data_IF_142460525778
#
_entry.id   IF_142460525778
#
_cell.length_a   1.000
_cell.length_b   1.000
_cell.length_c   1.000
_cell.angle_alpha   90.00
_cell.angle_beta   90.00
_cell.angle_gamma   90.00
#
_symmetry.space_group_name_H-M   'P 1'
#
loop_
_entity.id
_entity.type
_entity.pdbx_description
1 polymer ?
#
# COMPACT_ATOMS: atom_id res chain seq x y z
N UNK A 1 -2.23 4.57 25.43
CA UNK A 1 -1.09 3.25 24.81
C UNK A 1 -0.79 3.90 23.16
N UNK A 2 0.19 3.70 22.88
CA UNK A 2 0.84 3.65 21.11
C UNK A 2 1.02 2.20 20.72
N UNK A 3 0.00 1.57 19.14
CA UNK A 3 0.44 0.33 19.07
C UNK A 3 0.27 0.50 17.48
N UNK A 4 1.87 0.23 17.32
CA UNK A 4 1.87 0.34 15.69
C UNK A 4 2.15 -1.71 15.16
N UNK A 5 1.29 -2.01 14.49
CA UNK A 5 1.24 -3.38 13.83
C UNK A 5 1.56 -3.40 12.34
N UNK A 6 2.72 -4.19 11.98
CA UNK A 6 2.76 -4.44 10.58
C UNK A 6 2.81 -5.61 9.78
N UNK A 7 2.13 -6.02 8.98
CA UNK A 7 2.10 -7.56 8.24
C UNK A 7 2.29 -7.21 7.06
N UNK A 8 2.85 -8.03 6.34
CA UNK A 8 3.51 -8.60 5.11
C UNK A 8 3.25 -10.11 5.08
N UNK A 9 2.43 -10.36 4.10
CA UNK A 9 1.69 -11.85 3.14
C UNK A 9 2.33 -11.54 1.75
N UNK A 10 3.20 -13.10 1.47
CA UNK A 10 3.70 -13.28 0.47
C UNK A 10 3.49 -14.63 -0.19
N UNK A 11 3.05 -14.82 -1.27
CA UNK A 11 2.88 -16.41 -1.87
C UNK A 11 3.02 -16.38 -3.60
N UNK A 12 3.86 -17.07 -3.75
CA UNK A 12 4.00 -17.14 -5.22
C UNK A 12 4.49 -18.51 -5.66
N UNK A 13 3.90 -18.76 -7.18
CA UNK A 13 4.24 -20.08 -7.62
C UNK A 13 4.82 -19.74 -8.87
N UNK A 14 5.50 -20.70 -9.24
CA UNK A 14 6.45 -20.99 -10.46
C UNK A 14 5.78 -22.32 -11.22
N UNK A 15 4.98 -22.58 -12.11
CA UNK A 15 4.53 -23.29 -13.07
C UNK A 15 4.66 -23.88 -14.64
N UNK A 16 5.88 -24.73 -14.59
CA UNK A 16 6.28 -24.92 -16.28
C UNK A 16 4.98 -25.88 -16.69
N UNK A 17 4.92 -25.32 -17.79
CA UNK A 17 3.59 -25.56 -18.75
C UNK A 17 3.97 -26.34 -19.84
N UNK A 18 5.32 -26.08 -20.08
CA UNK A 18 6.22 -26.94 -21.44
C UNK A 18 7.54 -26.98 -20.80
N UNK A 19 7.96 -27.89 -20.33
CA UNK A 19 9.56 -27.82 -20.40
C UNK A 19 10.28 -27.21 -20.71
N UNK A 20 11.35 -26.57 -20.09
CA UNK A 20 12.30 -25.65 -20.85
C UNK A 20 11.59 -24.30 -21.83
N UNK A 21 10.55 -24.89 -22.00
CA UNK A 21 9.53 -23.31 -22.93
C UNK A 21 8.86 -22.45 -22.30
N UNK A 22 8.43 -22.80 -21.72
CA UNK A 22 7.01 -21.99 -21.24
C UNK A 22 6.53 -22.05 -20.09
N UNK A 23 6.96 -21.15 -19.06
CA UNK A 23 6.68 -20.91 -17.45
C UNK A 23 5.53 -19.79 -17.18
N UNK A 24 4.56 -20.13 -16.60
CA UNK A 24 3.39 -19.08 -15.75
C UNK A 24 4.32 -18.52 -14.34
N UNK A 25 4.13 -17.34 -14.21
CA UNK A 25 4.78 -17.20 -12.73
C UNK A 25 3.55 -16.06 -11.89
N UNK A 26 3.08 -16.70 -11.01
CA UNK A 26 2.16 -15.57 -10.34
C UNK A 26 2.76 -15.19 -8.75
N UNK A 27 2.36 -14.41 -8.34
CA UNK A 27 2.71 -13.72 -7.00
C UNK A 27 2.04 -12.97 -6.65
N UNK A 28 1.06 -13.25 -4.98
CA UNK A 28 0.43 -12.32 -4.56
C UNK A 28 1.13 -11.85 -3.26
N UNK A 29 1.24 -10.56 -2.89
CA UNK A 29 1.66 -9.55 -1.63
C UNK A 29 0.06 -9.08 -1.25
N UNK A 30 0.47 -8.84 0.32
CA UNK A 30 -0.96 -8.57 1.07
C UNK A 30 0.38 -7.66 2.75
N UNK A 31 -0.41 -6.76 2.18
CA UNK A 31 0.75 -5.67 3.35
C UNK A 31 -0.56 -5.05 4.28
N UNK A 32 -0.55 -5.45 5.24
CA UNK A 32 -1.32 -4.51 6.21
C UNK A 32 -0.02 -3.68 7.78
N UNK A 33 -1.08 -2.37 7.75
CA UNK A 33 -0.49 -1.58 9.02
C UNK A 33 -1.85 -0.97 9.86
N UNK A 34 -1.40 -1.07 10.83
CA UNK A 34 -2.67 -0.41 11.78
C UNK A 34 -1.47 -0.12 12.87
N UNK A 35 -2.01 1.74 13.01
CA UNK A 35 -1.72 2.03 13.92
C UNK A 35 -2.26 2.89 15.12
N UNK A 36 -1.87 2.94 16.20
CA UNK A 36 -3.26 2.98 17.48
C UNK A 36 -2.57 3.92 17.92
N UNK A 37 -3.04 5.31 18.49
CA UNK A 37 -2.57 6.22 19.26
C UNK A 37 -3.61 6.49 20.39
N UNK A 38 -3.74 6.65 21.52
CA UNK A 38 -4.53 6.79 22.69
C UNK A 38 -3.29 7.94 23.62
N UNK A 39 -3.84 9.29 23.45
CA UNK A 39 -3.25 9.91 24.51
C UNK A 39 -3.91 10.68 25.60
N UNK A 40 -3.45 10.83 26.59
CA UNK A 40 -4.16 11.84 27.73
C UNK A 40 -3.37 12.54 28.02
N UNK A 41 -3.39 14.05 27.82
CA UNK A 41 -3.12 14.94 28.96
C UNK A 41 -3.38 15.42 30.21
N UNK A 42 -2.64 15.12 31.15
CA UNK A 42 -3.12 15.58 32.71
C UNK A 42 -3.30 16.87 33.16
N UNK A 43 -3.96 17.81 33.97
CA UNK A 43 -3.65 18.73 34.18
C UNK A 43 -2.42 18.85 35.20
N UNK A 44 -2.24 19.59 35.00
CA UNK A 44 -1.03 20.35 35.89
C UNK A 44 -0.32 21.71 36.10
N UNK A 45 0.13 21.51 37.01
CA UNK A 45 0.97 23.27 38.13
C UNK A 45 2.04 23.00 37.97
N UNK A 46 2.68 23.99 37.90
CA UNK A 46 4.28 24.68 37.58
C UNK A 46 4.61 25.52 39.15
N UNK A 47 5.25 24.56 39.76
CA UNK A 47 5.65 25.89 41.16
C UNK A 47 6.63 26.85 40.40
N UNK A 48 7.72 26.36 39.90
CA UNK A 48 8.42 27.34 39.74
C UNK A 48 8.11 28.74 38.35
N UNK A 49 6.93 28.21 37.91
CA UNK A 49 6.29 29.51 36.96
C UNK A 49 4.60 29.07 37.17
N UNK A 50 4.14 30.16 38.20
CA UNK A 50 2.99 30.48 38.10
C UNK A 50 1.73 30.14 36.75
N UNK A 51 2.84 30.74 36.14
CA UNK A 51 1.67 31.20 34.37
C UNK A 51 1.57 30.14 33.49
N UNK A 52 2.44 28.46 34.15
CA UNK A 52 2.80 27.60 33.44
C UNK A 52 1.54 26.51 34.28
N UNK A 53 0.15 27.11 33.87
CA UNK A 53 -0.85 25.84 34.52
C UNK A 53 -1.12 25.19 33.05
N UNK A 54 -1.94 24.38 32.85
CA UNK A 54 -2.16 23.25 32.29
C UNK A 54 -3.49 22.83 33.12
N UNK A 55 -4.82 23.45 33.05
CA UNK A 55 -6.26 22.98 34.03
C UNK A 55 -6.88 22.43 32.81
N UNK A 56 -6.66 21.72 31.78
CA UNK A 56 -7.52 21.48 30.70
C UNK A 56 -6.77 19.49 30.39
N UNK A 57 -7.81 18.32 30.96
CA UNK A 57 -7.40 17.47 30.60
C UNK A 57 -8.15 16.85 29.42
N UNK A 58 -7.19 16.60 28.23
CA UNK A 58 -7.38 16.46 27.13
C UNK A 58 -7.04 14.97 26.66
N UNK A 59 -8.02 14.28 26.28
CA UNK A 59 -7.94 12.94 25.76
C UNK A 59 -8.13 13.08 23.97
N UNK A 60 -7.11 12.29 23.26
CA UNK A 60 -6.99 11.97 21.96
C UNK A 60 -6.67 10.83 21.53
N UNK A 61 -7.60 10.33 20.26
CA UNK A 61 -6.93 8.53 19.53
C UNK A 61 -7.06 9.20 18.46
N UNK A 62 -6.63 8.34 17.97
CA UNK A 62 -6.57 7.87 16.20
C UNK A 62 -6.25 6.01 15.33
N UNK A 63 -6.83 5.79 14.69
CA UNK A 63 -6.84 4.49 14.75
C UNK A 63 -6.61 4.85 13.21
N UNK A 64 -5.87 4.56 12.44
CA UNK A 64 -5.15 4.36 10.55
C UNK A 64 -4.93 2.81 10.86
N UNK A 65 -5.29 2.82 9.54
CA UNK A 65 -5.32 1.13 8.56
C UNK A 65 -4.75 1.73 7.26
N UNK A 66 -3.81 0.61 6.81
CA UNK A 66 -3.12 0.69 5.55
C UNK A 66 -3.20 -0.68 5.17
N UNK A 67 -4.16 -1.01 3.91
CA UNK A 67 -3.81 -2.06 3.23
C UNK A 67 -3.43 -2.14 1.71
N UNK A 68 -2.28 -2.90 0.97
CA UNK A 68 -2.00 -3.17 -0.23
C UNK A 68 -2.11 -4.51 -0.44
N UNK A 69 -2.58 -4.23 -1.51
CA UNK A 69 -2.65 -5.86 -2.14
C UNK A 69 -2.43 -6.07 -3.51
N UNK A 70 -1.05 -6.84 -3.92
CA UNK A 70 -0.65 -6.86 -4.84
C UNK A 70 -0.31 -8.51 -5.89
N UNK A 71 -1.25 -8.27 -6.76
CA UNK A 71 -1.37 -9.68 -7.30
C UNK A 71 -0.74 -9.17 -8.97
N UNK A 72 0.45 -10.24 -9.21
CA UNK A 72 1.09 -10.78 -10.49
C UNK A 72 1.15 -11.58 -11.04
N UNK A 73 0.59 -11.87 -12.14
CA UNK A 73 1.10 -13.27 -13.15
C UNK A 73 1.67 -13.03 -14.22
N UNK A 74 2.66 -13.35 -15.12
CA UNK A 74 3.15 -13.38 -16.40
C UNK A 74 4.02 -15.06 -16.65
N UNK A 75 3.71 -14.72 -18.45
CA UNK A 75 4.20 -16.16 -18.82
C UNK A 75 5.40 -15.49 -19.36
N UNK A 76 6.39 -16.09 -19.25
CA UNK A 76 7.53 -16.69 -19.60
C UNK A 76 7.74 -17.38 -20.65
N UNK A 77 8.03 -17.64 -21.94
CA UNK A 77 8.17 -17.87 -23.28
C UNK A 77 9.98 -17.88 -23.84
N UNK A 78 10.67 -19.11 -23.66
CA UNK A 78 11.99 -19.18 -24.38
C UNK A 78 12.17 -20.04 -25.52
N UNK A 79 12.32 -19.86 -26.34
CA UNK A 79 13.01 -21.05 -27.25
C UNK A 79 13.78 -20.43 -28.42
N UNK A 80 15.34 -21.61 -28.92
CA UNK A 80 15.77 -21.62 -29.79
C UNK A 80 15.98 -21.92 -30.79
N UNK A 81 15.50 -21.62 -32.06
CA UNK A 81 15.09 -22.25 -33.72
C UNK A 81 16.03 -22.17 -34.31
N UNK A 82 15.96 -23.28 -35.02
CA UNK A 82 17.83 -23.54 -35.66
C UNK A 82 18.39 -23.37 -35.44
N UNK A 83 19.09 -23.31 -34.14
CA UNK A 83 20.24 -23.12 -33.51
C UNK A 83 20.72 -21.61 -33.55
N UNK A 84 19.97 -20.54 -34.08
CA UNK A 84 20.32 -19.49 -34.57
C UNK A 84 19.44 -18.44 -34.09
N UNK A 85 18.21 -18.57 -33.60
CA UNK A 85 17.39 -17.87 -33.27
C UNK A 85 16.58 -18.16 -32.47
N UNK A 86 17.50 -16.72 -31.23
CA UNK A 86 16.85 -16.97 -30.08
C UNK A 86 15.66 -16.20 -29.39
N UNK A 87 14.69 -16.51 -29.11
CA UNK A 87 12.88 -15.70 -28.54
C UNK A 87 12.63 -15.68 -27.26
N UNK A 88 12.53 -14.79 -26.43
CA UNK A 88 12.10 -14.73 -25.52
C UNK A 88 11.53 -13.88 -25.08
N UNK A 89 9.97 -14.33 -24.88
CA UNK A 89 8.75 -13.50 -24.81
C UNK A 89 8.57 -13.49 -23.23
N UNK A 90 7.96 -12.13 -22.67
CA UNK A 90 7.03 -12.27 -21.78
C UNK A 90 6.13 -11.34 -21.61
N UNK A 91 5.11 -11.75 -20.83
CA UNK A 91 3.25 -11.25 -21.32
C UNK A 91 2.65 -11.29 -20.18
N UNK A 92 2.45 -10.57 -19.44
CA UNK A 92 1.43 -10.35 -18.07
C UNK A 92 0.54 -9.20 -17.74
N UNK A 93 -0.06 -9.27 -16.28
CA UNK A 93 -0.70 -8.21 -15.90
C UNK A 93 -0.66 -8.16 -14.42
N UNK A 94 -0.64 -6.73 -13.84
CA UNK A 94 -0.67 -6.68 -12.30
C UNK A 94 -2.05 -6.29 -12.11
N UNK A 95 -2.22 -6.12 -10.59
CA UNK A 95 -3.27 -5.72 -9.86
C UNK A 95 -2.74 -5.09 -8.48
N UNK A 96 -2.88 -3.61 -8.35
CA UNK A 96 -2.32 -3.30 -7.10
C UNK A 96 -3.73 -2.41 -6.72
N UNK A 97 -4.00 -2.50 -5.60
CA UNK A 97 -5.39 -2.19 -4.69
C UNK A 97 -4.47 -1.37 -3.18
N UNK A 98 -4.57 -0.26 -3.18
CA UNK A 98 -3.93 0.78 -1.97
C UNK A 98 -5.78 0.89 -1.16
N UNK A 99 -5.54 0.45 0.32
CA UNK A 99 -6.62 1.34 0.49
C UNK A 99 -6.11 2.01 2.19
N UNK A 100 -6.98 3.24 2.55
CA UNK A 100 -6.07 3.95 3.38
C UNK A 100 -7.79 4.31 4.10
N UNK A 101 -7.70 4.38 5.50
CA UNK A 101 -8.78 4.39 6.67
C UNK A 101 -8.01 4.79 7.29
N UNK A 102 -8.31 6.12 7.79
CA UNK A 102 -8.45 6.79 9.49
C UNK A 102 -9.56 7.33 10.06
N UNK A 103 -9.78 7.17 11.56
CA UNK A 103 -10.77 7.78 12.62
C UNK A 103 -9.90 8.41 13.43
N UNK A 104 -10.50 9.67 13.94
CA UNK A 104 -9.93 10.11 14.80
C UNK A 104 -11.34 10.84 15.65
N UNK A 105 -10.78 11.23 16.88
CA UNK A 105 -11.43 12.01 17.96
C UNK A 105 -10.32 12.46 18.92
N UNK A 106 -11.22 13.72 19.22
CA UNK A 106 -10.17 14.53 20.79
C UNK A 106 -11.65 15.02 21.76
N UNK A 107 -11.29 14.72 22.97
CA UNK A 107 -12.01 15.56 24.23
C UNK A 107 -11.11 16.06 24.98
N UNK A 108 -12.09 16.85 25.81
CA UNK A 108 -11.46 18.16 26.85
C UNK A 108 -12.39 18.04 27.45
N UNK A 109 -11.61 18.62 29.11
CA UNK A 109 -12.81 18.72 30.04
C UNK A 109 -13.19 17.19 30.97
N UNK A 110 -12.08 16.31 30.82
CA UNK A 110 -12.22 15.10 31.67
C UNK A 110 -12.24 16.04 33.24
N UNK A 111 -13.36 15.16 33.84
CA UNK A 111 -13.30 15.65 35.53
C UNK A 111 -12.13 14.83 36.79
N UNK A 112 -11.20 14.32 36.09
CA UNK A 112 -10.42 13.35 36.82
C UNK A 112 -9.20 12.90 36.08
N UNK A 113 -8.14 12.54 36.10
CA UNK A 113 -7.15 12.27 35.75
C UNK A 113 -7.03 10.42 35.66
N UNK A 114 -8.06 9.95 36.61
CA UNK A 114 -8.26 8.82 36.87
C UNK A 114 -8.93 7.64 35.49
N UNK A 115 -9.57 8.17 34.41
CA UNK A 115 -10.22 8.29 33.38
C UNK A 115 -9.64 8.51 32.32
N UNK A 116 -8.67 8.33 32.03
CA UNK A 116 -7.40 8.55 30.48
C UNK A 116 -8.58 8.31 29.49
N UNK A 117 -9.89 8.18 29.36
CA UNK A 117 -10.44 7.93 28.01
C UNK A 117 -11.31 8.54 27.04
N UNK A 118 -11.31 8.71 25.90
CA UNK A 118 -12.38 9.88 25.04
C UNK A 118 -13.29 10.32 25.68
N UNK A 119 -14.07 9.07 26.19
CA UNK A 119 -15.17 8.84 26.57
C UNK A 119 -15.84 9.87 28.13
N UNK A 120 -14.77 9.99 28.98
CA UNK A 120 -14.70 10.65 29.92
C UNK A 120 -14.85 12.47 29.95
N UNK A 121 -14.17 12.64 28.58
CA UNK A 121 -14.07 14.51 28.52
C UNK A 121 -15.85 14.96 28.00
N UNK A 122 -15.84 16.07 28.89
CA UNK A 122 -17.33 16.92 29.21
C UNK A 122 -17.52 17.63 28.02
N UNK A 123 -16.32 17.75 26.72
CA UNK A 123 -16.74 18.54 25.45
C UNK A 123 -15.56 18.26 24.77
N UNK A 124 -16.01 18.15 23.15
CA UNK A 124 -15.55 17.91 22.11
C UNK A 124 -14.57 18.71 22.04
N UNK A 125 -12.89 18.36 22.14
CA UNK A 125 -12.12 19.45 21.41
C UNK A 125 -11.44 19.55 20.16
N UNK A 126 -11.51 18.25 19.46
CA UNK A 126 -11.56 18.76 17.49
C UNK A 126 -13.20 17.78 17.51
N UNK A 127 -13.47 17.84 15.98
CA UNK A 127 -14.04 17.59 15.28
C UNK A 127 -14.05 15.80 15.12
N UNK A 128 -14.56 15.06 15.92
CA UNK A 128 -14.14 13.94 15.53
C UNK A 128 -14.50 13.17 14.07
N UNK A 129 -13.53 12.67 13.02
CA UNK A 129 -13.77 12.33 11.76
C UNK A 129 -13.58 10.97 11.45
N UNK A 130 -13.76 11.02 9.82
CA UNK A 130 -13.15 9.30 9.44
C UNK A 130 -12.14 10.05 7.97
N UNK A 131 -11.64 9.38 7.33
CA UNK A 131 -10.80 9.36 6.04
C UNK A 131 -11.04 8.13 5.61
N UNK A 132 -11.03 7.91 4.07
CA UNK A 132 -11.21 6.89 3.51
C UNK A 132 -10.66 7.04 2.31
N UNK A 133 -9.37 6.70 1.60
CA UNK A 133 -8.63 6.72 0.37
C UNK A 133 -8.62 5.54 -0.68
N UNK A 134 -8.75 4.94 -1.87
CA UNK A 134 -8.44 4.06 -2.24
C UNK A 134 -7.71 4.10 -3.47
N UNK A 135 -7.11 3.45 -3.82
CA UNK A 135 -5.90 3.82 -5.94
C UNK A 135 -5.77 2.52 -6.24
N UNK A 136 -6.48 2.70 -7.35
CA UNK A 136 -6.60 0.70 -7.81
C UNK A 136 -5.72 0.72 -8.97
N UNK A 137 -4.25 0.14 -9.63
CA UNK A 137 -3.69 -0.02 -10.55
C UNK A 137 -3.63 -0.95 -11.01
N UNK A 138 -4.19 -1.31 -12.49
CA UNK A 138 -4.10 -1.95 -13.37
C UNK A 138 -3.49 -2.38 -14.83
N UNK A 139 -1.99 -3.15 -14.81
CA UNK A 139 -1.69 -2.97 -15.86
C UNK A 139 -1.48 -4.33 -16.80
N UNK A 140 -1.02 -3.88 -17.80
CA UNK A 140 -1.05 -4.74 -19.01
C UNK A 140 0.59 -4.62 -19.24
N UNK A 141 1.63 -6.00 -19.62
CA UNK A 141 3.29 -5.25 -20.14
C UNK A 141 3.15 -6.94 -20.61
N UNK A 142 4.68 -6.26 -21.52
CA UNK A 142 5.37 -7.25 -22.08
C UNK A 142 6.54 -7.23 -22.74
N UNK A 143 7.45 -8.05 -23.00
CA UNK A 143 8.90 -7.89 -23.46
C UNK A 143 9.16 -8.92 -24.50
N UNK A 144 9.78 -8.42 -25.54
CA UNK A 144 9.86 -9.43 -27.08
C UNK A 144 11.51 -8.86 -26.46
N UNK A 145 12.09 -10.11 -26.82
CA UNK A 145 13.78 -10.08 -27.23
C UNK A 145 14.24 -10.92 -27.77
N UNK A 146 14.86 -10.91 -29.13
CA UNK A 146 15.29 -11.90 -30.22
C UNK A 146 16.41 -11.57 -30.24
N UNK A 147 17.04 -12.52 -30.93
CA UNK A 147 18.86 -12.49 -30.96
C UNK A 147 19.19 -13.52 -32.07
N UNK A 148 19.64 -13.02 -33.08
CA UNK A 148 20.64 -14.04 -33.96
C UNK A 148 21.89 -14.02 -33.99
N UNK A 149 21.98 -15.12 -33.80
CA UNK A 149 23.40 -15.69 -33.76
C UNK A 149 24.25 -15.06 -32.60
N UNK A 150 24.15 -14.11 -31.69
CA UNK A 150 24.80 -13.76 -30.82
C UNK A 150 24.89 -12.29 -31.48
N UNK A 151 24.76 -11.60 -32.48
CA UNK A 151 25.12 -10.88 -33.12
C UNK A 151 23.83 -9.78 -33.50
N UNK A 152 23.00 -10.17 -33.66
CA UNK A 152 22.17 -9.09 -33.83
C UNK A 152 20.76 -8.82 -32.74
N UNK A 153 20.42 -8.38 -31.85
CA UNK A 153 19.70 -7.75 -30.94
C UNK A 153 18.55 -7.18 -30.86
N UNK A 154 17.30 -7.71 -30.94
CA UNK A 154 16.46 -6.70 -30.78
C UNK A 154 16.11 -6.83 -29.74
N UNK A 155 15.06 -5.35 -28.40
CA UNK A 155 14.66 -5.91 -27.41
C UNK A 155 13.00 -5.15 -27.83
N UNK A 156 12.01 -5.02 -27.21
CA UNK A 156 11.07 -4.20 -27.41
C UNK A 156 10.50 -4.79 -26.32
N UNK A 157 9.68 -3.34 -25.34
CA UNK A 157 8.86 -3.45 -24.46
C UNK A 157 7.46 -2.53 -24.29
N UNK A 158 6.86 -2.87 -23.58
CA UNK A 158 5.38 -2.13 -23.72
C UNK A 158 5.00 -2.20 -22.50
N UNK A 159 4.09 -1.36 -21.89
CA UNK A 159 3.40 -1.31 -20.24
C UNK A 159 2.12 -0.20 -20.55
N UNK A 160 0.92 -1.15 -20.62
CA UNK A 160 -0.26 -0.41 -20.76
C UNK A 160 -1.06 -0.63 -19.24
N UNK A 161 -0.94 0.67 -18.38
CA UNK A 161 -1.39 1.21 -17.08
C UNK A 161 -2.82 2.02 -16.74
N UNK A 162 -3.74 1.36 -16.50
CA UNK A 162 -4.92 1.82 -15.83
C UNK A 162 -4.68 2.31 -14.31
N UNK A 163 -5.41 4.06 -13.82
CA UNK A 163 -5.44 4.55 -12.84
C UNK A 163 -6.83 4.87 -11.91
N UNK A 164 -6.96 4.36 -11.10
CA UNK A 164 -8.58 4.75 -10.37
C UNK A 164 -8.97 6.07 -10.33
N UNK A 165 -8.10 6.89 -10.13
CA UNK A 165 -7.67 8.23 -9.20
C UNK A 165 -7.66 9.25 -10.98
N UNK A 166 -7.05 8.81 -11.70
CA UNK A 166 -8.01 9.28 -12.97
C UNK A 166 -9.36 9.47 -13.61
N UNK A 167 -9.80 10.42 -13.52
CA UNK A 167 -11.51 10.93 -13.55
C UNK A 167 -11.54 10.61 -15.38
N UNK A 168 -10.20 11.24 -16.47
CA UNK A 168 -10.50 11.16 -18.07
C UNK A 168 -9.07 10.17 -17.85
N UNK A 169 -9.00 9.68 -19.47
CA UNK A 169 -7.94 9.13 -19.83
C UNK A 169 -7.34 8.24 -19.01
N UNK A 170 -8.17 7.04 -18.16
CA UNK A 170 -7.41 6.37 -17.09
C UNK A 170 -6.49 5.56 -17.26
N UNK A 171 -6.57 5.14 -18.46
CA UNK A 171 -5.27 3.76 -19.24
C UNK A 171 -3.84 4.90 -20.22
N UNK A 172 -2.98 4.54 -19.74
CA UNK A 172 -1.92 5.01 -20.57
C UNK A 172 -1.22 4.06 -21.18
N UNK A 173 -0.31 3.97 -22.81
CA UNK A 173 0.70 3.29 -23.30
C UNK A 173 1.94 3.63 -23.08
N UNK A 174 2.68 3.05 -22.64
CA UNK A 174 4.25 3.35 -22.64
C UNK A 174 4.79 2.31 -23.09
N UNK A 175 5.49 2.68 -24.53
CA UNK A 175 6.35 2.37 -24.92
C UNK A 175 7.68 1.86 -24.88
N UNK A 176 8.83 0.86 -24.78
CA UNK A 176 9.89 0.85 -24.96
C UNK A 176 11.19 0.33 -25.36
#
# INVERSE_FOLDING_TARGET
>A
SNGYRAETYNIGFDLTLIPKHLTLTTNASLYHTLDQVENFNKAFYTQSNPNKINTTRRSYGYLMKDTQTQLNAFLNYRNTFADKHNVDLMFGGEYYDYNYYKLWASTKNSPTDDIPTLNAGADKDDNPGSYKSRNRIESLFGRFNYDYMQKYLLSFTFRYDGNSKLKDNRWGFFPG
#
